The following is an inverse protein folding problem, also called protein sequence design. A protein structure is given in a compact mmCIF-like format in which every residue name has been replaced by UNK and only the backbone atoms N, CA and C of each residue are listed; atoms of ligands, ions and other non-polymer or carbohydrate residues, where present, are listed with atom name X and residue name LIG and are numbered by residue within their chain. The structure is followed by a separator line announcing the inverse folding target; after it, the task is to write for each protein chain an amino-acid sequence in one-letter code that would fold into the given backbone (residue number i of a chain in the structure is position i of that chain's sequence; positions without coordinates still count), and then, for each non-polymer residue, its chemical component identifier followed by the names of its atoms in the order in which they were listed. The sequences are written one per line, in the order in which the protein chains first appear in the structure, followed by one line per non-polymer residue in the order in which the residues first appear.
data_IF_522750953653
#
_entry.id   IF_522750953653
#
_cell.length_a   1.000
_cell.length_b   1.000
_cell.length_c   1.000
_cell.angle_alpha   90.00
_cell.angle_beta   90.00
_cell.angle_gamma   90.00
#
_symmetry.space_group_name_H-M   'P 1'
#
loop_
_entity.id
_entity.type
_entity.pdbx_description
1 polymer ?
#
# COMPACT_ATOMS: atom_id res chain seq x y z
N UNK A 1 0.88 31.33 -7.80
CA UNK A 1 1.40 29.96 -8.73
C UNK A 1 1.71 29.02 -7.40
N UNK A 2 1.16 27.68 -7.51
CA UNK A 2 1.59 26.76 -6.82
C UNK A 2 2.86 26.47 -7.01
N UNK A 3 3.79 26.05 -6.01
CA UNK A 3 4.86 25.70 -6.38
C UNK A 3 5.49 24.34 -6.51
N UNK A 4 6.48 24.07 -7.12
CA UNK A 4 6.48 22.45 -7.40
C UNK A 4 6.56 21.56 -6.14
N UNK A 5 7.37 22.03 -5.30
CA UNK A 5 7.06 21.61 -3.87
C UNK A 5 5.80 21.74 -3.39
N UNK A 6 4.97 22.40 -3.18
CA UNK A 6 3.35 22.51 -2.73
C UNK A 6 2.75 21.27 -3.90
N UNK A 7 2.92 20.91 -4.88
CA UNK A 7 2.38 20.18 -6.10
C UNK A 7 2.45 18.81 -5.41
N UNK A 8 3.78 18.77 -4.94
CA UNK A 8 4.49 17.36 -4.65
C UNK A 8 3.59 16.87 -3.33
N UNK A 9 3.87 17.54 -2.43
CA UNK A 9 3.25 17.05 -1.59
C UNK A 9 1.96 16.95 -1.43
N UNK A 10 1.31 17.86 -2.11
CA UNK A 10 -0.60 17.68 -2.22
C UNK A 10 -0.55 15.90 -2.95
N UNK A 11 0.23 15.73 -4.11
CA UNK A 11 0.01 14.75 -4.45
C UNK A 11 0.38 13.61 -3.83
N UNK A 12 1.64 13.70 -2.95
CA UNK A 12 2.03 12.51 -1.84
C UNK A 12 0.61 12.17 -0.79
N UNK A 13 0.21 13.78 0.04
CA UNK A 13 -1.06 13.72 0.68
C UNK A 13 -2.32 12.93 0.14
N UNK A 14 -2.36 12.99 -0.93
CA UNK A 14 -3.69 12.57 -1.89
C UNK A 14 -3.39 10.65 -2.37
N UNK A 15 -1.97 10.74 -2.47
CA UNK A 15 -2.15 9.17 -2.66
C UNK A 15 -1.76 8.45 -0.87
N UNK A 16 -1.00 8.99 0.26
CA UNK A 16 -1.50 8.62 1.40
C UNK A 16 -2.77 8.13 1.82
N UNK A 17 -3.64 9.16 1.58
CA UNK A 17 -5.11 8.95 1.74
C UNK A 17 -5.77 8.23 0.70
N UNK A 18 -5.56 8.03 -0.27
CA UNK A 18 -6.24 7.13 -1.32
C UNK A 18 -5.89 5.23 -0.46
N UNK A 19 -4.48 5.28 -0.40
CA UNK A 19 -4.06 4.51 0.07
C UNK A 19 -4.75 3.86 1.47
N UNK A 20 -5.21 4.64 2.40
CA UNK A 20 -5.58 4.35 3.80
C UNK A 20 -6.79 4.07 3.99
N UNK A 21 -7.96 5.00 2.99
CA UNK A 21 -9.17 4.28 2.60
C UNK A 21 -9.29 2.98 1.64
N UNK A 22 -8.20 2.33 0.60
CA UNK A 22 -8.23 1.66 0.16
C UNK A 22 -7.89 0.16 1.23
N UNK A 23 -6.81 0.29 2.05
CA UNK A 23 -6.63 -0.67 3.27
C UNK A 23 -7.98 -0.40 4.02
N UNK A 24 -8.45 0.22 4.56
CA UNK A 24 -9.73 0.44 5.56
C UNK A 24 -11.12 -0.37 5.08
N UNK A 25 -11.29 -0.45 3.75
CA UNK A 25 -12.21 -1.08 2.75
C UNK A 25 -11.75 -2.60 2.21
N UNK A 26 -10.87 -3.28 2.11
CA UNK A 26 -9.90 -3.84 1.18
C UNK A 26 -9.26 -5.38 2.25
N UNK A 27 -8.57 -4.58 3.56
CA UNK A 27 -7.62 -5.26 4.29
C UNK A 27 -6.40 -5.56 4.23
N UNK A 28 -5.96 -4.31 2.84
CA UNK A 28 -5.08 -4.63 2.16
C UNK A 28 -4.58 -3.25 1.48
N UNK A 29 -2.89 -3.44 1.18
CA UNK A 29 -2.24 -2.15 0.46
C UNK A 29 -2.69 -2.38 -1.10
N UNK A 30 -2.93 -1.37 -1.81
CA UNK A 30 -3.16 -1.19 -3.13
C UNK A 30 -1.84 -1.53 -4.10
N UNK A 31 -0.80 -2.18 -3.57
CA UNK A 31 0.23 -2.34 -4.16
C UNK A 31 0.16 -4.09 -3.66
N UNK A 32 -0.28 -5.05 -4.04
CA UNK A 32 0.25 -6.55 -4.51
C UNK A 32 1.52 -6.52 -3.84
N UNK A 33 1.36 -8.06 -3.03
CA UNK A 33 2.37 -8.40 -2.23
C UNK A 33 3.59 -8.21 -2.94
N UNK A 34 4.44 -7.70 -2.32
CA UNK A 34 5.85 -7.27 -2.92
C UNK A 34 6.84 -8.95 -3.50
N UNK A 35 7.58 -8.73 -5.04
CA UNK A 35 8.19 -10.14 -4.88
C UNK A 35 8.88 -11.19 -4.32
N UNK A 36 9.65 -10.08 -3.07
CA UNK A 36 10.38 -10.81 -1.91
C UNK A 36 10.21 -11.29 -0.84
N UNK A 37 8.64 -11.73 -0.89
CA UNK A 37 7.84 -12.00 0.26
C UNK A 37 7.46 -13.54 -0.45
N UNK A 38 6.97 -13.65 -1.56
CA UNK A 38 6.87 -15.37 -2.31
C UNK A 38 7.68 -16.45 -1.57
N UNK A 39 8.71 -16.02 -1.22
CA UNK A 39 9.65 -16.90 -0.78
C UNK A 39 9.69 -17.43 0.61
N UNK A 40 9.32 -16.99 1.63
CA UNK A 40 9.10 -16.86 2.81
C UNK A 40 7.32 -16.65 3.61
N UNK A 41 6.59 -17.12 2.81
CA UNK A 41 4.97 -16.95 2.79
C UNK A 41 4.51 -18.38 2.61
N UNK A 42 5.14 -19.24 2.13
CA UNK A 42 4.46 -20.44 1.99
C UNK A 42 4.57 -21.61 3.01
N UNK A 43 4.97 -20.96 4.25
CA UNK A 43 5.58 -21.70 5.47
C UNK A 43 4.35 -21.48 6.87
N UNK A 44 4.00 -19.87 6.54
CA UNK A 44 2.61 -19.37 7.80
C UNK A 44 0.98 -20.20 7.37
N UNK A 45 0.66 -20.11 5.96
CA UNK A 45 -0.08 -20.24 5.60
C UNK A 45 -0.69 -22.02 5.74
N UNK A 46 0.32 -22.68 5.31
CA UNK A 46 0.04 -24.44 5.51
C UNK A 46 -0.36 -24.69 7.18
N UNK A 47 -0.06 -23.80 7.95
CA UNK A 47 -0.54 -24.37 9.46
C UNK A 47 -1.71 -23.91 9.89
N UNK A 48 -2.59 -23.70 9.10
CA UNK A 48 -3.79 -22.86 9.62
C UNK A 48 -5.39 -23.62 9.08
N UNK A 49 -4.33 -24.55 7.63
CA UNK A 49 -5.59 -25.43 6.73
C UNK A 49 -5.78 -27.11 7.76
#
# INVERSE_FOLDING_TARGET
MVSKKTLAFTLVGLFVAASLVHYALFGSFPFGKPQLLDEEETEADEAAA
#
